data_IF_721268918570
#
_entry.id   IF_721268918570
#
_cell.length_a   1.000
_cell.length_b   1.000
_cell.length_c   1.000
_cell.angle_alpha   90.00
_cell.angle_beta   90.00
_cell.angle_gamma   90.00
#
_symmetry.space_group_name_H-M   'P 1'
#
loop_
_entity.id
_entity.type
_entity.pdbx_description
1 polymer ?
#
# COMPACT_ATOMS: atom_id res chain seq x y z
N UNK A 1 -3.35 1.30 1.17
CA UNK A 1 -2.57 0.68 1.92
C UNK A 1 -3.23 1.09 3.03
N UNK A 2 -3.45 0.23 4.52
CA UNK A 2 -4.51 0.61 5.44
C UNK A 2 -3.38 0.89 6.07
N UNK A 3 -3.58 1.66 7.21
CA UNK A 3 -2.65 2.11 8.51
C UNK A 3 -3.13 1.81 9.87
N UNK A 4 -2.93 0.66 11.09
CA UNK A 4 -3.14 0.75 12.33
C UNK A 4 -2.16 2.00 12.93
N UNK A 5 -2.77 3.31 13.23
CA UNK A 5 -1.87 4.55 13.98
C UNK A 5 -2.12 4.33 15.44
N UNK A 6 -1.06 4.83 16.40
CA UNK A 6 -1.16 4.52 17.96
C UNK A 6 -1.52 2.85 18.33
N UNK A 7 0.15 2.03 17.60
CA UNK A 7 0.41 0.76 18.32
C UNK A 7 1.00 0.72 19.27
N UNK A 8 1.56 1.80 19.74
CA UNK A 8 1.82 2.29 21.42
C UNK A 8 1.01 1.63 22.67
N UNK A 9 -0.32 1.87 22.15
CA UNK A 9 -1.30 2.14 23.16
C UNK A 9 -2.19 0.35 23.73
N UNK A 10 -0.95 -0.62 23.95
CA UNK A 10 -1.54 -1.81 24.04
C UNK A 10 -2.89 -2.04 24.69
N UNK A 11 -2.71 -1.14 26.06
CA UNK A 11 -3.81 -1.70 27.24
C UNK A 11 -5.36 -1.22 26.10
N UNK A 12 -4.99 -0.10 25.56
CA UNK A 12 -6.74 0.35 24.80
C UNK A 12 -6.97 0.13 23.73
N UNK A 13 -6.33 -1.72 23.17
CA UNK A 13 -6.18 -1.94 21.91
C UNK A 13 -7.95 -2.55 21.47
N UNK A 14 -8.47 -1.58 20.71
CA UNK A 14 -9.72 -2.35 20.56
C UNK A 14 -9.96 -3.43 19.18
N UNK A 15 -8.35 -3.08 18.42
CA UNK A 15 -8.76 -3.36 17.28
C UNK A 15 -7.84 -4.40 17.17
N UNK A 16 -7.51 -6.27 17.07
CA UNK A 16 -6.61 -6.63 16.93
C UNK A 16 -5.65 -7.05 15.58
N UNK A 17 -4.40 -6.93 15.10
CA UNK A 17 -3.57 -7.21 14.34
C UNK A 17 -4.62 -8.00 13.17
N UNK A 18 -4.54 -9.44 13.20
CA UNK A 18 -5.82 -10.17 12.80
C UNK A 18 -6.71 -9.71 11.71
N UNK A 19 -7.71 -8.51 12.75
CA UNK A 19 -8.83 -8.05 12.23
C UNK A 19 -8.35 -6.88 11.16
N UNK A 20 -7.58 -6.00 11.67
CA UNK A 20 -7.00 -4.95 10.73
C UNK A 20 -6.27 -5.60 9.33
N UNK A 21 -5.77 -7.00 9.30
CA UNK A 21 -5.47 -7.39 8.46
C UNK A 21 -6.34 -8.22 7.67
N UNK A 22 -7.31 -8.85 8.08
CA UNK A 22 -8.27 -9.04 7.63
C UNK A 22 -8.97 -8.42 6.56
N UNK A 23 -9.67 -7.13 7.15
CA UNK A 23 -9.61 -5.90 6.77
C UNK A 23 -9.31 -4.96 5.44
N UNK A 24 -7.82 -5.55 5.70
CA UNK A 24 -6.95 -4.57 4.54
C UNK A 24 -6.98 -5.75 3.54
N UNK A 25 -6.61 -7.37 3.57
CA UNK A 25 -7.06 -8.22 2.57
C UNK A 25 -8.35 -8.02 1.85
N UNK A 26 -9.14 -7.85 2.55
CA UNK A 26 -10.66 -7.61 1.88
C UNK A 26 -10.76 -6.75 0.89
N UNK A 27 -10.26 -5.30 1.30
CA UNK A 27 -10.36 -4.16 0.59
C UNK A 27 -8.75 -4.67 -0.54
N UNK A 28 -7.84 -5.21 -0.67
CA UNK A 28 -7.30 -5.97 -1.52
C UNK A 28 -5.79 -4.89 -1.36
N UNK A 29 -5.53 -4.52 0.02
CA UNK A 29 -4.74 -3.37 -0.16
C UNK A 29 -3.51 -3.92 1.45
N UNK A 30 -2.77 -3.73 1.41
CA UNK A 30 -1.27 -3.88 2.74
C UNK A 30 -1.80 -3.49 3.87
N UNK A 31 -1.65 -3.90 4.94
CA UNK A 31 -1.83 -3.14 6.23
C UNK A 31 -0.16 -2.87 7.03
N UNK A 32 -0.15 -2.08 7.75
CA UNK A 32 1.18 -1.59 8.75
C UNK A 32 0.63 -1.06 9.95
N UNK A 33 1.23 -1.71 11.02
CA UNK A 33 0.95 -0.77 12.15
C UNK A 33 2.03 0.21 12.71
N UNK A 34 1.62 1.68 12.91
CA UNK A 34 2.66 2.40 13.42
C UNK A 34 2.21 3.04 14.27
N UNK A 35 3.25 3.61 14.85
CA UNK A 35 3.43 5.04 16.34
C UNK A 35 3.76 5.96 16.07
N UNK A 36 3.23 6.81 15.32
CA UNK A 36 3.30 8.70 15.40
C UNK A 36 4.14 8.89 16.53
N UNK A 37 3.57 8.39 18.01
CA UNK A 37 4.43 8.97 19.10
C UNK A 37 5.63 8.27 19.50
N UNK A 38 5.78 6.75 19.11
CA UNK A 38 7.32 5.76 19.87
C UNK A 38 7.78 6.03 17.82
N UNK A 39 7.90 6.75 17.24
CA UNK A 39 8.31 6.80 15.62
C UNK A 39 8.52 5.07 14.94
N UNK A 40 7.44 4.00 15.70
CA UNK A 40 7.56 2.89 15.18
C UNK A 40 6.88 2.65 13.79
N UNK A 41 7.90 2.19 12.84
CA UNK A 41 7.06 1.76 11.31
C UNK A 41 6.53 3.00 10.40
N UNK A 42 7.09 4.51 11.23
CA UNK A 42 6.33 5.38 10.04
C UNK A 42 6.82 5.47 8.78
N UNK A 43 8.20 5.02 8.83
CA UNK A 43 9.82 5.33 7.75
C UNK A 43 8.87 4.30 7.00
N UNK A 44 8.99 2.90 7.53
CA UNK A 44 8.22 1.79 6.78
C UNK A 44 6.92 1.96 6.08
N UNK A 45 6.01 2.24 6.66
CA UNK A 45 4.79 3.00 6.18
C UNK A 45 5.30 4.36 4.57
N UNK A 46 5.83 4.54 5.17
CA UNK A 46 6.15 6.28 4.25
C UNK A 46 6.81 5.31 2.86
N UNK A 47 7.75 4.65 3.00
CA UNK A 47 8.80 4.44 1.64
C UNK A 47 7.81 3.09 1.11
N UNK A 48 6.99 2.19 1.65
CA UNK A 48 5.90 1.06 1.14
C UNK A 48 4.87 1.92 0.50
N UNK A 49 4.32 3.20 0.46
CA UNK A 49 3.63 4.16 -0.08
C UNK A 49 4.45 4.18 -1.21
N UNK A 50 5.21 5.33 -1.10
CA UNK A 50 6.15 5.70 -2.04
C UNK A 50 6.51 4.45 -3.56
N UNK A 51 6.97 3.41 -2.66
CA UNK A 51 7.20 2.35 -4.05
C UNK A 51 6.21 1.79 -4.58
N UNK A 52 5.22 1.62 -4.01
CA UNK A 52 3.75 1.39 -4.53
C UNK A 52 3.00 2.29 -5.62
N UNK A 53 3.38 3.62 -5.21
CA UNK A 53 2.58 4.57 -6.26
C UNK A 53 4.16 4.93 -7.30
N UNK A 54 5.21 4.65 -7.39
CA UNK A 54 5.36 4.41 -8.24
C UNK A 54 6.03 3.00 -9.39
N UNK A 55 5.29 1.78 -8.70
CA UNK A 55 5.35 0.58 -9.58
C UNK A 55 3.46 0.70 -10.09
N UNK A 56 2.78 1.66 -9.61
CA UNK A 56 1.51 1.56 -10.24
C UNK A 56 1.78 2.29 -11.54
N UNK A 57 2.43 3.55 -11.38
CA UNK A 57 2.82 4.77 -12.68
C UNK A 57 3.57 4.32 -13.77
N UNK A 58 4.61 3.53 -13.11
CA UNK A 58 5.22 2.63 -14.36
C UNK A 58 4.37 1.55 -14.77
N UNK A 59 3.87 0.84 -14.66
CA UNK A 59 2.67 -0.34 -15.04
C UNK A 59 2.01 0.68 -15.90
N UNK A 60 1.63 1.09 -15.41
CA UNK A 60 0.76 2.44 -16.04
C UNK A 60 0.92 3.03 -17.35
N UNK A 61 1.93 3.47 -17.27
CA UNK A 61 3.41 3.48 -18.62
C UNK A 61 3.72 2.69 -19.52
N UNK A 62 3.61 0.85 -19.36
CA UNK A 62 3.71 0.03 -19.54
C UNK A 62 2.45 -0.72 -20.48
N UNK A 63 1.42 -0.40 -20.00
CA UNK A 63 0.19 -0.80 -20.09
C UNK A 63 0.06 0.53 -21.59
N UNK A 64 -0.28 1.91 -21.80
CA UNK A 64 0.17 2.59 -22.67
C UNK A 64 1.30 2.31 -23.59
N UNK A 65 2.04 2.06 -23.24
CA UNK A 65 2.99 1.63 -24.45
C UNK A 65 2.66 -0.04 -25.14
N UNK A 66 1.97 -0.77 -24.79
CA UNK A 66 1.42 -1.98 -25.73
C UNK A 66 0.91 -1.59 -26.61
N UNK A 67 -0.55 -0.93 -25.76
CA UNK A 67 -1.28 -0.35 -26.76
C UNK A 67 -1.00 0.13 -27.85
N UNK A 68 0.08 1.50 -28.40
CA UNK A 68 0.70 1.73 -29.22
C UNK A 68 0.99 0.59 -30.23
N UNK A 69 1.96 -0.31 -29.99
CA UNK A 69 2.35 -0.84 -30.72
C UNK A 69 1.16 -2.11 -31.12
N UNK A 70 0.23 -2.62 -30.75
CA UNK A 70 -0.84 -2.72 -31.12
C UNK A 70 -1.92 -2.37 -32.32
N UNK A 71 -1.74 -1.10 -32.83
CA UNK A 71 -2.24 0.46 -33.49
C UNK A 71 -1.46 -0.29 -35.01
N UNK A 72 -0.37 -0.72 -34.76
CA UNK A 72 0.37 -0.63 -35.86
C UNK A 72 0.80 -1.57 -37.00
N UNK A 73 -0.60 -1.98 -37.85
CA UNK A 73 -0.90 -2.76 -39.05
C UNK A 73 0.65 -1.81 -40.31
N UNK A 74 1.41 -2.72 -40.58
CA UNK A 74 1.66 -2.11 -41.88
C UNK A 74 1.48 -2.80 -42.61
N UNK A 75 0.79 -1.88 -43.95
CA UNK A 75 0.72 -2.50 -44.69
C UNK A 75 1.25 -1.98 -46.00
#
# INVERSE_FOLDING_TARGET
MLVGNKCDMVKEREVQEKEGQALANRLGCTFVESSAKTFVNVERAFFTLVRMIRAQRQDAERRRGLQKQSSCIIL
#
